data_IF_229135953372
#
_entry.id   IF_229135953372
#
_cell.length_a   1.000
_cell.length_b   1.000
_cell.length_c   1.000
_cell.angle_alpha   90.00
_cell.angle_beta   90.00
_cell.angle_gamma   90.00
#
_symmetry.space_group_name_H-M   'P 1'
#
loop_
_entity.id
_entity.type
_entity.pdbx_description
1 polymer ?
#
# COMPACT_ATOMS: atom_id res chain seq x y z
N UNK A 1 -16.74 46.62 -18.43
CA UNK A 1 -15.86 46.10 -19.57
C UNK A 1 -14.56 45.86 -18.22
N UNK A 2 -14.36 44.38 -17.95
CA UNK A 2 -12.85 43.71 -17.14
C UNK A 2 -13.34 42.85 -18.04
N UNK A 3 -12.01 42.11 -18.69
CA UNK A 3 -11.68 40.54 -19.55
C UNK A 3 -10.05 41.27 -19.40
N UNK A 4 -9.69 40.26 -18.53
CA UNK A 4 -8.30 39.69 -18.98
C UNK A 4 -8.36 37.98 -17.99
N UNK A 5 -9.14 37.00 -18.43
CA UNK A 5 -9.02 35.49 -18.23
C UNK A 5 -7.60 35.48 -18.02
N UNK A 6 -7.35 33.90 -17.65
CA UNK A 6 -6.27 32.78 -17.72
C UNK A 6 -5.33 32.89 -16.37
N UNK A 7 -5.27 31.97 -15.53
CA UNK A 7 -4.39 31.08 -14.93
C UNK A 7 -4.79 30.80 -13.99
N UNK A 8 -5.34 29.29 -13.38
CA UNK A 8 -5.07 28.68 -12.11
C UNK A 8 -6.00 27.12 -12.72
N UNK A 9 -5.59 26.56 -14.14
CA UNK A 9 -5.45 25.04 -14.03
C UNK A 9 -4.36 24.44 -14.08
N UNK A 10 -3.88 23.39 -13.55
CA UNK A 10 -3.35 22.57 -13.70
C UNK A 10 -2.03 21.94 -12.81
N UNK A 11 -1.72 20.83 -12.10
CA UNK A 11 -1.27 20.55 -10.79
C UNK A 11 -1.52 20.31 -9.69
N UNK A 12 -2.69 19.46 -9.69
CA UNK A 12 -3.19 19.19 -8.46
C UNK A 12 -3.39 17.87 -8.71
N UNK A 13 -2.90 17.16 -9.49
CA UNK A 13 -2.87 15.60 -10.17
C UNK A 13 -1.87 14.69 -9.62
N UNK A 14 -0.37 14.85 -8.75
CA UNK A 14 0.30 14.79 -8.62
C UNK A 14 0.85 14.17 -7.29
N UNK A 15 -0.09 14.50 -6.01
CA UNK A 15 -0.05 14.16 -4.67
C UNK A 15 -0.28 13.53 -3.82
N UNK A 16 -1.07 12.32 -4.58
CA UNK A 16 -2.31 11.36 -4.00
C UNK A 16 -1.57 9.90 -4.24
N UNK A 17 -0.85 9.68 -5.07
CA UNK A 17 0.01 8.01 -5.08
C UNK A 17 1.49 7.75 -3.90
N UNK A 18 1.05 8.76 -3.08
CA UNK A 18 2.54 8.62 -2.59
C UNK A 18 2.09 8.04 -1.29
N UNK A 19 1.07 7.73 -0.77
CA UNK A 19 1.04 7.23 0.82
C UNK A 19 1.25 5.66 0.66
N UNK A 20 0.45 5.16 0.06
CA UNK A 20 0.68 3.39 -0.15
C UNK A 20 2.33 3.27 -0.60
N UNK A 21 2.78 3.99 -1.38
CA UNK A 21 4.38 4.12 -2.09
C UNK A 21 5.08 3.77 -1.13
N UNK A 22 4.62 4.99 -0.47
CA UNK A 22 5.79 5.64 1.26
C UNK A 22 5.94 4.52 1.73
N UNK A 23 4.38 3.84 2.27
CA UNK A 23 4.38 3.02 3.17
C UNK A 23 5.37 1.31 2.98
N UNK A 24 5.16 1.13 1.52
CA UNK A 24 5.95 0.00 0.65
C UNK A 24 7.21 -0.03 0.69
N UNK A 25 7.80 1.12 0.20
CA UNK A 25 9.78 1.87 0.22
C UNK A 25 9.82 1.56 1.69
N UNK A 26 8.79 1.79 3.01
CA UNK A 26 9.87 1.88 3.89
C UNK A 26 9.61 0.15 4.65
N UNK A 27 9.12 -0.94 4.05
CA UNK A 27 9.15 -1.52 4.75
C UNK A 27 10.43 -2.41 3.70
N UNK A 28 10.63 -1.86 2.44
CA UNK A 28 11.44 -2.25 1.98
C UNK A 28 12.94 -2.34 2.03
N UNK A 29 12.36 -0.85 2.78
CA UNK A 29 14.04 -0.28 3.31
C UNK A 29 13.95 -1.51 4.96
N UNK A 30 13.18 -1.61 5.54
CA UNK A 30 13.35 -1.93 7.07
C UNK A 30 13.64 -3.39 6.73
N UNK A 31 13.63 -4.43 5.63
CA UNK A 31 14.17 -5.99 4.99
C UNK A 31 15.46 -5.72 5.02
N UNK A 32 15.97 -4.65 4.33
CA UNK A 32 17.38 -4.44 4.35
C UNK A 32 18.24 -3.98 5.63
N UNK A 33 17.70 -3.33 6.67
CA UNK A 33 18.08 -2.95 7.65
C UNK A 33 16.70 -2.44 8.86
N UNK A 34 16.84 -3.10 9.75
CA UNK A 34 15.69 -3.03 10.64
C UNK A 34 15.63 -1.98 11.05
N UNK A 35 16.80 -1.21 10.89
CA UNK A 35 16.99 0.27 11.77
C UNK A 35 16.13 1.29 11.24
N UNK A 36 15.18 1.25 10.27
CA UNK A 36 14.26 2.05 9.24
C UNK A 36 13.07 2.38 10.74
N UNK A 37 12.80 1.42 11.18
CA UNK A 37 11.80 1.33 12.31
C UNK A 37 11.97 2.29 13.26
N UNK A 38 13.23 3.08 13.85
CA UNK A 38 13.14 3.50 14.45
C UNK A 38 13.85 5.22 13.96
N UNK A 39 13.35 5.80 12.64
CA UNK A 39 13.76 6.46 12.29
C UNK A 39 12.52 7.68 11.49
N UNK A 40 12.63 8.74 12.75
CA UNK A 40 11.41 10.06 12.64
C UNK A 40 11.63 11.06 12.35
N UNK A 41 12.61 11.12 11.45
CA UNK A 41 13.45 12.77 10.92
C UNK A 41 13.62 12.56 9.57
N UNK A 42 12.70 11.89 8.76
CA UNK A 42 12.56 12.06 7.88
C UNK A 42 12.53 12.77 6.45
N UNK A 43 13.27 13.56 5.46
CA UNK A 43 12.77 14.67 4.78
C UNK A 43 11.51 14.54 3.98
N UNK A 44 10.54 15.76 3.56
CA UNK A 44 9.47 15.97 3.17
C UNK A 44 9.40 14.98 1.82
N UNK A 45 10.28 14.91 0.82
CA UNK A 45 10.22 14.49 -0.56
C UNK A 45 11.21 12.75 -0.50
N UNK A 46 11.30 12.47 0.64
CA UNK A 46 11.96 11.26 1.21
C UNK A 46 11.04 10.04 0.07
N UNK A 47 10.26 10.12 0.18
CA UNK A 47 9.14 8.52 -0.55
C UNK A 47 9.06 9.11 -2.08
N UNK A 48 9.98 10.52 -2.79
CA UNK A 48 9.64 10.86 -4.01
C UNK A 48 10.90 9.62 -4.79
N UNK A 49 10.95 8.72 -4.68
CA UNK A 49 12.29 7.76 -5.49
C UNK A 49 11.48 6.79 -6.45
N UNK A 50 12.32 6.43 -7.17
CA UNK A 50 11.85 5.53 -8.18
C UNK A 50 12.31 3.91 -7.49
N UNK A 51 11.09 2.93 -7.35
CA UNK A 51 11.43 2.12 -6.96
C UNK A 51 12.71 1.12 -7.26
N UNK A 52 13.39 0.38 -6.63
CA UNK A 52 14.07 -0.35 -6.84
C UNK A 52 13.84 -1.94 -7.30
N UNK A 53 14.56 -2.61 -8.50
CA UNK A 53 14.49 -3.50 -9.34
C UNK A 53 15.16 -4.44 -9.21
N UNK A 54 15.56 -4.62 -8.15
CA UNK A 54 17.11 -5.30 -7.98
C UNK A 54 17.70 -5.35 -6.53
N UNK A 55 18.50 -6.53 -5.69
CA UNK A 55 19.03 -6.11 -4.79
C UNK A 55 20.45 -5.03 -4.59
N UNK A 56 20.90 -4.71 -5.96
CA UNK A 56 21.90 -3.65 -6.37
C UNK A 56 21.29 -2.59 -5.81
N UNK A 57 20.25 -2.49 -6.71
CA UNK A 57 19.54 -0.82 -6.55
C UNK A 57 18.64 -0.78 -4.73
N UNK A 58 18.24 -1.59 -4.45
CA UNK A 58 18.00 -2.30 -3.15
C UNK A 58 18.99 -1.09 -2.14
N UNK A 59 20.31 -2.22 -2.30
CA UNK A 59 21.72 -1.48 -1.40
C UNK A 59 21.74 -0.34 -1.57
N UNK A 60 21.59 0.23 -2.64
CA UNK A 60 21.79 1.75 -3.31
C UNK A 60 21.15 2.65 -2.76
N UNK A 61 19.78 2.39 -2.50
CA UNK A 61 18.57 2.95 -2.40
C UNK A 61 19.07 3.83 -0.84
N UNK A 62 18.85 2.01 -0.24
CA UNK A 62 19.14 2.30 1.28
C UNK A 62 20.15 3.14 1.94
N UNK A 63 21.81 3.11 1.08
CA UNK A 63 22.63 4.22 1.33
C UNK A 63 22.61 5.26 0.87
N UNK A 64 21.77 5.59 0.05
CA UNK A 64 21.63 7.03 -0.48
C UNK A 64 20.80 7.70 0.53
N UNK A 65 19.47 7.07 0.59
CA UNK A 65 18.73 7.86 1.54
C UNK A 65 19.31 8.12 3.34
N UNK A 66 19.49 6.57 3.88
CA UNK A 66 20.52 6.82 5.36
C UNK A 66 21.29 8.03 4.81
N UNK A 67 22.68 8.07 4.21
CA UNK A 67 23.60 9.10 3.53
C UNK A 67 22.63 10.77 3.69
N UNK A 68 21.32 11.32 3.32
CA UNK A 68 21.23 11.99 2.82
C UNK A 68 20.31 12.41 3.92
N UNK A 69 19.70 11.79 5.24
CA UNK A 69 19.55 11.97 6.31
C UNK A 69 20.46 12.57 7.24
N UNK A 70 21.55 11.54 7.57
CA UNK A 70 22.72 11.54 7.93
C UNK A 70 23.52 12.92 8.07
N UNK A 71 23.87 13.65 6.78
CA UNK A 71 24.07 14.81 6.37
C UNK A 71 23.57 16.43 7.09
N UNK A 72 22.03 15.82 7.09
CA UNK A 72 21.30 17.23 7.60
C UNK A 72 21.10 16.96 9.32
N UNK A 73 21.33 15.67 9.78
CA UNK A 73 21.38 15.72 11.43
C UNK A 73 22.47 16.45 11.98
N UNK A 74 21.55 17.34 13.03
CA UNK A 74 22.17 17.83 13.81
C UNK A 74 23.36 17.22 14.77
N UNK A 75 24.55 18.83 14.20
CA UNK A 75 25.92 18.13 14.69
C UNK A 75 26.61 18.95 15.26
N UNK A 76 25.85 20.03 16.32
CA UNK A 76 26.42 20.84 17.24
C UNK A 76 27.20 20.34 18.54
N UNK A 77 26.52 18.91 18.89
CA UNK A 77 27.12 18.33 19.93
C UNK A 77 28.75 17.80 19.74
N UNK A 78 28.91 17.77 18.43
CA UNK A 78 30.63 17.27 18.17
C UNK A 78 31.21 18.49 17.61
N UNK A 79 32.59 18.18 18.09
CA UNK A 79 34.00 19.32 18.33
C UNK A 79 34.38 19.29 16.62
N UNK A 80 35.40 20.18 16.43
CA UNK A 80 35.71 20.66 15.05
C UNK A 80 36.51 19.44 14.16
N UNK A 81 36.66 18.79 14.72
CA UNK A 81 37.69 17.46 14.20
C UNK A 81 36.41 16.44 14.29
N UNK A 82 35.60 15.91 14.93
CA UNK A 82 34.62 15.11 14.61
C UNK A 82 33.79 15.60 13.10
N UNK A 83 33.46 16.85 13.38
CA UNK A 83 33.13 17.71 12.04
C UNK A 83 33.20 17.01 10.52
N UNK A 84 34.50 17.24 10.66
CA UNK A 84 35.40 17.41 9.89
C UNK A 84 35.88 15.74 9.50
N UNK A 85 36.06 14.95 10.11
CA UNK A 85 36.14 13.72 9.69
C UNK A 85 34.70 12.73 9.37
N UNK A 86 33.51 13.24 10.15
CA UNK A 86 32.26 13.08 9.56
C UNK A 86 31.61 13.66 7.78
N UNK A 87 32.06 15.04 7.95
CA UNK A 87 31.60 15.21 6.43
C UNK A 87 33.14 14.03 5.97
N UNK A 88 34.08 14.60 6.13
CA UNK A 88 34.90 13.28 4.90
C UNK A 88 34.42 11.42 5.05
N UNK A 89 34.01 11.16 6.20
CA UNK A 89 33.48 10.00 6.08
C UNK A 89 31.81 9.63 5.41
N UNK A 90 31.18 10.64 5.45
CA UNK A 90 29.59 10.88 4.67
C UNK A 90 30.47 10.89 2.91
N UNK A 91 31.05 11.88 2.72
CA UNK A 91 31.80 11.69 1.60
C UNK A 91 32.05 10.23 0.86
N UNK A 92 32.83 9.74 1.50
CA UNK A 92 33.08 8.24 1.07
C UNK A 92 31.93 7.37 0.83
N UNK A 93 31.12 7.31 2.19
CA UNK A 93 29.78 6.29 2.27
C UNK A 93 29.22 7.13 0.84
N UNK A 94 29.18 8.16 -0.12
CA UNK A 94 28.30 9.30 -1.09
C UNK A 94 29.07 8.29 -2.03
N UNK A 95 30.77 7.92 -2.26
CA UNK A 95 31.47 7.41 -3.36
C UNK A 95 30.60 6.04 -3.50
N UNK A 96 30.61 5.34 -2.46
CA UNK A 96 30.89 4.18 -2.07
C UNK A 96 29.20 3.50 -2.67
N UNK A 97 28.29 4.25 -2.49
CA UNK A 97 26.84 3.89 -2.85
C UNK A 97 26.96 4.07 -4.19
N UNK A 98 27.50 5.17 -5.46
CA UNK A 98 27.40 5.68 -6.39
C UNK A 98 28.41 4.76 -7.03
N UNK A 99 29.33 4.02 -6.60
CA UNK A 99 29.98 2.83 -7.34
C UNK A 99 29.28 1.50 -7.23
N UNK A 100 28.44 1.30 -6.41
CA UNK A 100 27.69 0.12 -6.36
C UNK A 100 28.15 -1.20 -6.13
N UNK A 101 29.54 -1.41 -5.67
CA UNK A 101 29.97 -2.43 -4.89
C UNK A 101 30.06 -2.89 -3.82
N UNK A 102 28.68 -3.55 -3.72
CA UNK A 102 28.30 -4.41 -2.60
C UNK A 102 28.82 -5.98 -2.22
N UNK A 103 28.91 -6.06 -0.72
CA UNK A 103 29.29 -7.36 -0.61
C UNK A 103 27.72 -8.53 -1.03
N UNK A 104 28.55 -9.72 -1.39
CA UNK A 104 27.93 -11.14 -2.09
C UNK A 104 27.97 -11.84 -0.93
N UNK A 105 26.91 -12.34 -0.59
CA UNK A 105 25.96 -13.57 0.51
C UNK A 105 26.06 -14.64 -0.39
N UNK A 106 27.30 -15.29 -0.63
CA UNK A 106 27.34 -16.51 -1.30
C UNK A 106 26.99 -17.76 -0.29
N UNK A 107 26.98 -17.70 0.70
CA UNK A 107 27.41 -18.87 2.25
C UNK A 107 25.84 -18.67 2.76
N UNK A 108 24.72 -18.01 2.33
CA UNK A 108 23.46 -18.10 3.43
C UNK A 108 22.01 -18.24 2.38
N UNK A 109 21.32 -18.63 2.91
CA UNK A 109 19.67 -18.88 2.52
C UNK A 109 19.02 -18.03 2.68
N UNK A 110 19.48 -16.84 3.48
CA UNK A 110 18.76 -15.66 3.67
C UNK A 110 19.10 -14.19 4.33
N UNK A 111 18.94 -13.09 3.94
CA UNK A 111 19.78 -12.02 3.68
C UNK A 111 20.31 -11.92 5.57
N UNK A 112 21.56 -11.73 5.55
CA UNK A 112 22.64 -11.61 6.48
C UNK A 112 23.71 -10.44 6.20
N UNK A 113 24.32 -9.71 7.22
CA UNK A 113 25.56 -8.77 6.45
C UNK A 113 26.46 -9.71 6.34
N UNK A 114 27.68 -9.52 5.53
CA UNK A 114 29.01 -9.70 5.50
C UNK A 114 29.99 -8.54 5.86
N UNK A 115 30.86 -8.60 6.11
CA UNK A 115 31.46 -7.72 6.70
C UNK A 115 32.75 -7.14 5.13
N UNK A 116 33.54 -8.32 4.86
CA UNK A 116 34.19 -8.29 3.83
C UNK A 116 33.47 -9.69 3.18
N UNK A 117 33.21 -9.97 1.93
CA UNK A 117 32.76 -10.97 1.17
C UNK A 117 34.21 -11.49 0.56
N UNK A 118 33.60 -12.53 0.06
CA UNK A 118 34.94 -13.71 -0.66
C UNK A 118 35.65 -12.97 -2.06
N UNK A 119 35.23 -11.77 -2.09
CA UNK A 119 35.73 -11.03 -3.86
C UNK A 119 36.74 -9.88 -3.45
N UNK A 120 36.65 -9.55 -1.70
CA UNK A 120 37.18 -8.58 -0.87
C UNK A 120 36.28 -7.23 -1.05
N UNK A 121 35.09 -7.79 -0.88
CA UNK A 121 34.33 -6.34 -0.98
C UNK A 121 33.70 -5.87 0.34
N UNK A 122 34.13 -4.80 0.75
CA UNK A 122 33.80 -4.46 2.17
C UNK A 122 32.14 -4.03 2.04
N UNK A 123 31.50 -4.28 3.04
CA UNK A 123 30.18 -3.60 3.43
C UNK A 123 30.54 -2.22 3.91
N UNK A 124 29.47 -0.90 3.39
CA UNK A 124 29.96 -0.26 3.73
C UNK A 124 30.38 0.74 5.15
N UNK A 125 30.33 0.41 6.11
CA UNK A 125 31.27 0.26 6.97
C UNK A 125 32.26 -0.35 7.56
N UNK A 126 32.25 -1.25 6.64
CA UNK A 126 34.33 -1.62 6.96
C UNK A 126 34.88 -0.79 6.02
N UNK A 127 34.30 -0.34 4.78
CA UNK A 127 34.53 0.30 3.42
C UNK A 127 34.39 1.85 3.93
N UNK A 128 34.36 2.65 5.12
CA UNK A 128 34.44 3.81 5.52
C UNK A 128 35.65 3.62 6.60
N UNK A 129 35.78 2.80 7.32
CA UNK A 129 37.09 2.18 8.51
C UNK A 129 38.32 2.03 7.42
N UNK A 130 38.21 1.47 6.33
CA UNK A 130 39.88 1.15 5.40
C UNK A 130 39.89 2.57 4.77
N UNK A 131 38.78 2.86 4.30
CA UNK A 131 38.97 4.40 3.27
C UNK A 131 39.72 4.84 4.09
N UNK A 132 39.15 5.32 5.61
CA UNK A 132 40.10 6.72 6.58
C UNK A 132 40.72 5.72 7.40
N UNK A 133 41.56 4.75 7.27
CA UNK A 133 43.09 4.20 7.16
C UNK A 133 43.28 3.40 7.90
N UNK A 134 42.19 2.38 8.43
CA UNK A 134 42.06 1.78 9.53
C UNK A 134 41.54 0.15 8.61
N UNK A 135 42.44 -0.55 7.56
CA UNK A 135 42.14 -1.37 6.94
C UNK A 135 42.32 -3.29 7.91
N UNK A 136 43.07 -2.76 8.92
CA UNK A 136 43.39 -4.24 9.76
C UNK A 136 42.20 -4.00 10.53
N UNK A 137 41.33 -3.20 10.98
CA UNK A 137 39.96 -3.06 11.85
C UNK A 137 39.04 -3.98 11.26
N UNK A 138 38.75 -3.98 9.75
CA UNK A 138 38.03 -4.19 8.97
C UNK A 138 38.26 -5.77 8.53
N UNK A 139 39.33 -6.34 8.51
CA UNK A 139 39.98 -7.43 8.03
C UNK A 139 39.78 -8.25 9.14
N UNK A 140 40.14 -7.45 10.60
CA UNK A 140 39.85 -8.61 11.81
C UNK A 140 38.46 -8.86 12.19
N UNK A 141 37.97 -7.81 11.65
CA UNK A 141 36.34 -8.14 11.81
C UNK A 141 35.84 -9.25 10.95
N UNK A 142 36.27 -9.08 9.45
CA UNK A 142 36.06 -10.27 9.25
C UNK A 142 36.33 -11.41 8.97
N UNK A 143 37.25 -11.63 10.25
CA UNK A 143 38.30 -12.92 10.02
C UNK A 143 36.98 -14.00 11.35
N UNK A 144 36.92 -12.56 12.49
CA UNK A 144 36.25 -13.18 13.37
C UNK A 144 34.61 -13.47 13.67
N UNK A 145 34.06 -12.46 12.94
CA UNK A 145 32.46 -12.41 13.24
C UNK A 145 32.06 -11.13 11.63
N UNK A 146 32.36 -12.17 10.67
CA UNK A 146 31.87 -12.05 9.68
C UNK A 146 30.63 -11.25 9.26
N UNK A 147 29.99 -11.89 9.79
CA UNK A 147 28.49 -12.23 9.50
C UNK A 147 27.52 -11.38 10.42
N UNK A 148 27.84 -10.67 11.63
CA UNK A 148 27.21 -10.15 12.58
C UNK A 148 26.70 -8.55 11.86
N UNK A 149 25.84 -8.37 12.73
CA UNK A 149 25.25 -6.92 12.86
C UNK A 149 26.19 -6.53 13.84
N UNK A 150 26.88 -5.05 13.97
CA UNK A 150 27.28 -4.33 14.36
C UNK A 150 26.73 -4.27 16.19
N UNK A 151 25.27 -4.35 16.51
CA UNK A 151 24.51 -4.48 17.87
C UNK A 151 24.89 -5.77 18.22
N UNK A 152 25.28 -7.06 17.72
CA UNK A 152 25.63 -8.34 18.11
C UNK A 152 27.32 -8.50 18.41
N UNK A 153 28.04 -7.05 17.94
CA UNK A 153 29.50 -7.29 18.30
C UNK A 153 29.98 -6.22 18.96
N UNK A 154 31.03 -6.71 19.84
CA UNK A 154 31.91 -6.12 21.01
C UNK A 154 32.89 -5.96 20.26
N UNK A 155 33.70 -4.59 19.39
CA UNK A 155 34.68 -4.56 19.22
C UNK A 155 34.87 -2.59 19.82
N UNK A 156 35.85 -2.63 20.85
CA UNK A 156 36.44 -1.23 21.04
C UNK A 156 36.98 -0.35 20.31
N UNK A 157 37.39 -1.03 18.86
CA UNK A 157 37.87 -0.46 17.82
C UNK A 157 36.91 0.23 17.06
N UNK A 158 35.88 -0.59 16.66
CA UNK A 158 34.83 0.47 16.33
C UNK A 158 34.34 1.63 16.82
N UNK A 159 33.91 1.26 18.25
CA UNK A 159 33.31 2.55 19.11
C UNK A 159 34.40 3.68 19.24
N UNK A 160 35.78 3.83 19.07
CA UNK A 160 36.86 4.45 19.33
C UNK A 160 36.54 5.18 17.52
N UNK A 161 36.66 4.42 17.03
CA UNK A 161 36.08 4.76 15.43
C UNK A 161 35.12 5.86 15.53
N UNK A 162 33.87 5.20 15.55
CA UNK A 162 32.42 6.24 15.34
C UNK A 162 32.79 7.27 16.16
N UNK A 163 33.44 7.24 17.61
CA UNK A 163 33.43 8.62 18.40
C UNK A 163 34.25 9.41 17.83
N UNK A 164 35.61 8.97 17.05
CA UNK A 164 36.46 10.05 16.18
C UNK A 164 36.47 10.63 14.86
N UNK A 165 34.91 9.73 14.16
CA UNK A 165 34.40 10.43 13.03
C UNK A 165 33.22 10.57 13.45
N UNK A 166 32.40 11.44 14.37
CA UNK A 166 31.31 12.20 14.56
C UNK A 166 30.22 11.42 14.43
N UNK A 167 30.29 9.71 14.62
CA UNK A 167 29.27 8.59 14.65
C UNK A 167 28.04 8.46 15.79
N UNK A 168 27.66 7.95 15.71
CA UNK A 168 26.63 7.02 17.12
C UNK A 168 27.03 5.68 16.35
N UNK A 169 26.92 4.77 17.44
CA UNK A 169 26.97 3.30 16.97
C UNK A 169 25.52 3.25 16.54
N UNK A 170 24.16 3.93 16.89
CA UNK A 170 22.87 3.74 16.30
C UNK A 170 22.93 4.27 14.88
N UNK A 171 23.96 5.03 14.15
CA UNK A 171 24.12 5.51 13.16
C UNK A 171 25.05 4.36 12.02
N UNK A 172 25.75 3.64 13.01
CA UNK A 172 26.57 2.73 11.63
C UNK A 172 25.70 1.64 11.63
N UNK A 173 24.91 0.67 12.56
CA UNK A 173 24.07 0.23 12.96
C UNK A 173 22.93 -0.33 11.83
N UNK A 174 22.62 1.65 11.21
CA UNK A 174 21.88 2.13 10.11
C UNK A 174 22.81 1.90 8.91
N UNK A 175 23.87 2.64 8.64
CA UNK A 175 25.02 2.07 7.29
C UNK A 175 24.71 0.73 7.02
N UNK A 176 24.87 -0.41 8.22
CA UNK A 176 25.30 -1.43 7.53
C UNK A 176 23.63 -2.57 7.38
N UNK A 177 24.04 -2.47 6.00
CA UNK A 177 23.11 -2.99 5.05
C UNK A 177 23.40 -5.01 5.91
N UNK A 178 21.96 -5.96 5.68
CA UNK A 178 22.44 -7.10 5.36
C UNK A 178 22.40 -7.51 3.72
N UNK A 179 22.96 -8.31 3.18
CA UNK A 179 22.60 -8.78 1.85
C UNK A 179 22.33 -10.56 1.28
N UNK A 180 21.14 -10.11 0.60
CA UNK A 180 19.90 -11.12 0.10
C UNK A 180 20.77 -12.07 -0.58
N UNK A 181 20.67 -13.33 -0.27
CA UNK A 181 21.25 -14.79 -1.08
C UNK A 181 21.55 -14.03 -2.40
N UNK A 182 22.76 -14.15 -3.01
CA UNK A 182 22.79 -14.41 -4.37
C UNK A 182 22.87 -15.74 -4.92
N UNK A 183 22.85 -15.43 -6.04
CA UNK A 183 22.95 -16.75 -7.27
C UNK A 183 24.10 -16.83 -7.74
N UNK A 184 24.53 -17.87 -6.60
CA UNK A 184 25.97 -18.69 -7.03
C UNK A 184 25.72 -19.79 -8.09
N UNK A 185 27.00 -19.64 -9.42
CA UNK A 185 26.81 -20.87 -10.08
C UNK A 185 26.41 -22.35 -9.55
N UNK A 186 25.54 -22.71 -10.24
CA UNK A 186 25.00 -24.36 -10.13
C UNK A 186 23.81 -23.98 -8.96
N UNK A 187 23.36 -22.63 -8.79
CA UNK A 187 22.10 -22.78 -8.17
C UNK A 187 20.90 -22.23 -8.73
N UNK A 188 19.61 -22.72 -8.32
CA UNK A 188 18.47 -22.42 -8.68
C UNK A 188 17.63 -22.17 -7.58
N UNK A 189 17.27 -20.99 -7.57
CA UNK A 189 16.48 -20.67 -6.12
C UNK A 189 14.65 -20.40 -6.87
N UNK A 190 13.83 -20.96 -6.20
CA UNK A 190 12.44 -20.37 -6.07
C UNK A 190 12.35 -18.56 -5.76
N UNK A 191 11.33 -18.16 -6.26
CA UNK A 191 11.00 -17.26 -5.49
C UNK A 191 10.17 -17.13 -4.23
N UNK A 192 10.57 -16.03 -3.66
CA UNK A 192 9.94 -16.45 -2.02
C UNK A 192 8.66 -15.88 -2.04
N UNK A 193 7.73 -14.79 -2.96
CA UNK A 193 6.48 -14.51 -3.23
C UNK A 193 6.21 -14.79 -4.30
N UNK A 194 4.99 -15.31 -4.66
CA UNK A 194 3.82 -15.58 -6.06
C UNK A 194 4.92 -14.55 -7.56
N UNK A 195 4.86 -13.56 -6.99
CA UNK A 195 5.44 -12.42 -8.12
C UNK A 195 7.13 -12.10 -7.65
N UNK A 196 7.67 -12.88 -7.11
CA UNK A 196 8.60 -12.09 -6.41
C UNK A 196 9.67 -13.01 -7.51
N UNK A 197 11.24 -12.71 -7.81
CA UNK A 197 12.39 -13.04 -8.32
C UNK A 197 12.79 -14.51 -8.04
N UNK A 198 12.74 -15.26 -8.38
CA UNK A 198 13.77 -16.47 -8.60
C UNK A 198 14.74 -16.60 -8.95
N UNK A 199 15.51 -17.29 -9.21
CA UNK A 199 16.75 -17.53 -9.55
C UNK A 199 17.51 -18.68 -10.39
N UNK A 200 17.85 -18.04 -11.79
CA UNK A 200 19.30 -19.66 -11.97
C UNK A 200 20.46 -19.08 -12.45
N UNK A 201 21.28 -19.39 -11.59
CA UNK A 201 22.98 -20.05 -12.37
C UNK A 201 23.52 -21.02 -12.48
N UNK A 202 23.64 -21.68 -13.62
CA UNK A 202 24.09 -22.83 -14.28
C UNK A 202 25.74 -23.13 -14.26
N UNK A 203 26.23 -23.72 -13.67
CA UNK A 203 27.32 -24.15 -13.37
C UNK A 203 28.36 -24.51 -14.57
N UNK A 204 28.45 -23.44 -15.77
CA UNK A 204 29.00 -23.40 -16.99
C UNK A 204 30.49 -24.28 -16.85
N UNK A 205 31.22 -23.84 -15.50
CA UNK A 205 32.85 -23.85 -15.43
C UNK A 205 32.87 -25.58 -14.69
N UNK A 206 31.76 -26.17 -13.65
CA UNK A 206 31.74 -27.58 -13.71
C UNK A 206 31.55 -28.80 -14.72
N UNK A 207 30.76 -28.01 -15.76
CA UNK A 207 30.52 -28.62 -17.03
C UNK A 207 31.13 -29.06 -18.13
N UNK A 208 32.89 -27.91 -17.37
CA UNK A 208 34.24 -28.04 -18.28
C UNK A 208 34.06 -27.03 -19.66
N UNK A 209 32.93 -26.32 -19.78
CA UNK A 209 32.45 -25.22 -20.58
C UNK A 209 33.78 -23.96 -20.69
N UNK A 210 34.14 -23.22 -21.62
CA UNK A 210 35.92 -22.54 -22.29
C UNK A 210 34.92 -21.22 -22.25
N UNK A 211 35.28 -20.70 -21.52
CA UNK A 211 34.88 -18.74 -21.58
C UNK A 211 35.33 -18.68 -23.08
N UNK A 212 34.64 -17.37 -23.70
CA UNK A 212 33.72 -16.22 -23.13
C UNK A 212 32.61 -17.61 -23.83
N UNK A 213 31.49 -17.18 -22.65
CA UNK A 213 30.18 -18.14 -22.98
C UNK A 213 29.48 -17.19 -23.79
N UNK A 214 28.66 -17.66 -25.11
CA UNK A 214 27.14 -17.34 -25.58
C UNK A 214 26.18 -17.91 -25.24
N UNK A 215 24.77 -17.21 -24.36
CA UNK A 215 24.17 -17.92 -23.35
C UNK A 215 23.07 -17.51 -24.08
N UNK A 216 22.25 -18.64 -24.76
CA UNK A 216 20.23 -17.83 -25.52
C UNK A 216 19.18 -18.66 -24.37
N UNK A 217 18.28 -18.38 -24.64
CA UNK A 217 16.84 -18.70 -23.88
C UNK A 217 15.45 -19.04 -24.68
N UNK A 218 14.57 -19.58 -24.56
CA UNK A 218 13.50 -19.87 -24.82
C UNK A 218 12.17 -19.43 -24.44
N UNK A 219 12.48 -19.57 -23.30
CA UNK A 219 11.11 -18.14 -22.68
C UNK A 219 11.75 -17.43 -21.56
N UNK A 220 10.83 -16.16 -21.99
CA UNK A 220 11.39 -15.24 -21.45
C UNK A 220 10.39 -14.42 -20.99
N UNK A 221 10.19 -14.69 -19.54
CA UNK A 221 9.16 -14.14 -18.43
C UNK A 221 9.85 -13.15 -17.31
N UNK A 222 11.09 -13.02 -17.27
CA UNK A 222 11.73 -12.59 -15.55
C UNK A 222 12.37 -11.10 -16.49
N UNK A 223 13.40 -10.62 -15.30
CA UNK A 223 14.32 -9.19 -15.97
C UNK A 223 15.68 -9.64 -17.02
N UNK A 224 14.84 -10.74 -17.28
CA UNK A 224 16.33 -11.27 -18.39
C UNK A 224 17.95 -11.57 -17.45
N UNK A 225 18.50 -12.19 -18.35
CA UNK A 225 20.02 -12.42 -17.94
C UNK A 225 20.67 -11.59 -17.62
N UNK A 226 21.86 -11.48 -16.56
CA UNK A 226 23.02 -10.20 -16.49
C UNK A 226 23.87 -10.91 -16.49
N UNK A 227 25.10 -10.53 -16.85
CA UNK A 227 26.60 -10.94 -16.58
C UNK A 227 26.98 -9.82 -15.68
N UNK A 228 27.27 -10.62 -14.44
CA UNK A 228 27.30 -9.36 -13.18
C UNK A 228 28.80 -8.98 -13.38
N UNK A 229 29.20 -8.23 -12.21
CA UNK A 229 30.64 -7.30 -12.89
C UNK A 229 31.63 -8.84 -11.96
N UNK A 230 30.98 -9.77 -11.28
CA UNK A 230 32.20 -10.83 -10.92
C UNK A 230 32.19 -11.63 -11.95
N UNK A 231 31.60 -11.52 -13.23
CA UNK A 231 31.85 -12.26 -14.70
C UNK A 231 30.49 -13.58 -14.18
N UNK A 232 29.94 -13.90 -13.39
CA UNK A 232 28.40 -14.81 -13.53
C UNK A 232 27.61 -14.57 -13.84
N UNK A 233 27.17 -15.71 -14.88
CA UNK A 233 25.55 -15.26 -15.84
C UNK A 233 24.87 -16.00 -15.15
N UNK A 234 24.13 -15.11 -14.51
CA UNK A 234 22.75 -15.47 -13.73
C UNK A 234 21.51 -15.04 -14.21
N UNK A 235 20.04 -15.35 -13.80
CA UNK A 235 18.51 -15.02 -14.31
C UNK A 235 18.37 -14.48 -12.91
N UNK A 236 18.46 -13.34 -12.64
CA UNK A 236 17.43 -12.81 -11.42
C UNK A 236 16.17 -12.34 -12.17
N UNK A 237 15.23 -12.48 -10.92
CA UNK A 237 13.91 -12.35 -11.61
C UNK A 237 13.47 -14.05 -12.31
N UNK A 238 13.93 -15.06 -12.62
CA UNK A 238 13.38 -16.07 -12.98
C UNK A 238 11.58 -16.53 -12.20
N UNK A 239 10.38 -16.15 -13.22
CA UNK A 239 9.52 -16.47 -12.96
C UNK A 239 9.02 -18.16 -12.94
N UNK A 240 7.96 -18.41 -12.16
CA UNK A 240 7.41 -19.64 -12.10
C UNK A 240 7.44 -20.75 -13.57
N UNK A 241 7.71 -21.65 -13.64
CA UNK A 241 7.56 -22.26 -15.10
C UNK A 241 9.02 -22.89 -15.13
N UNK A 242 8.97 -23.27 -16.77
CA UNK A 242 10.25 -24.45 -16.94
C UNK A 242 10.78 -23.14 -17.63
N UNK A 243 12.13 -23.20 -17.75
CA UNK A 243 13.23 -22.37 -17.90
C UNK A 243 14.56 -23.67 -18.89
N UNK A 244 14.85 -23.33 -20.03
CA UNK A 244 15.59 -23.80 -20.94
C UNK A 244 16.73 -22.97 -21.13
N UNK A 245 17.96 -22.65 -20.92
CA UNK A 245 19.17 -22.11 -21.09
C UNK A 245 20.28 -22.97 -21.56
N UNK A 246 20.37 -22.82 -22.92
CA UNK A 246 21.76 -23.14 -23.92
C UNK A 246 22.81 -22.13 -23.70
N UNK A 247 23.80 -23.04 -23.27
CA UNK A 247 25.72 -22.40 -23.50
C UNK A 247 25.85 -22.79 -24.54
N UNK A 248 26.79 -21.81 -25.36
CA UNK A 248 27.67 -21.93 -26.60
C UNK A 248 29.01 -21.49 -25.86
N UNK A 249 29.98 -22.67 -25.84
CA UNK A 249 31.02 -21.53 -25.27
C UNK A 249 32.78 -21.41 -26.80
N UNK A 250 33.57 -20.90 -26.23
CA UNK A 250 34.72 -20.74 -27.05
C UNK A 250 34.74 -21.90 -28.18
N UNK A 251 34.85 -23.11 -27.76
CA UNK A 251 35.05 -23.86 -28.63
C UNK A 251 33.62 -24.24 -29.64
N UNK A 252 32.83 -23.68 -29.55
CA UNK A 252 31.64 -24.03 -30.21
C UNK A 252 30.81 -25.54 -29.30
N UNK A 253 31.01 -25.95 -27.99
CA UNK A 253 30.57 -26.85 -27.24
C UNK A 253 28.88 -25.97 -27.08
N UNK A 254 28.30 -26.83 -27.03
CA UNK A 254 27.05 -26.65 -26.97
C UNK A 254 26.26 -27.29 -25.56
N UNK A 255 26.41 -26.65 -24.88
CA UNK A 255 25.04 -27.22 -23.19
C UNK A 255 23.90 -26.77 -23.23
N UNK A 256 22.93 -27.61 -22.48
CA UNK A 256 21.61 -26.91 -22.29
C UNK A 256 21.30 -27.92 -20.96
N UNK A 257 20.60 -26.79 -20.39
CA UNK A 257 20.38 -26.66 -19.26
C UNK A 257 18.81 -26.31 -19.08
N UNK A 258 17.94 -27.19 -17.93
CA UNK A 258 16.68 -27.17 -17.65
C UNK A 258 16.39 -26.54 -16.63
N UNK A 259 15.62 -25.88 -16.15
CA UNK A 259 15.20 -25.36 -14.52
C UNK A 259 13.63 -25.50 -14.84
N UNK A 260 13.54 -25.58 -13.39
CA UNK A 260 12.01 -25.55 -13.02
C UNK A 260 11.74 -24.86 -11.43
N UNK A 261 11.65 -23.76 -11.63
CA UNK A 261 10.82 -22.18 -10.98
C UNK A 261 9.45 -23.25 -10.76
N UNK A 262 9.63 -23.55 -9.08
CA UNK A 262 8.62 -23.86 -8.64
C UNK A 262 7.76 -23.14 -8.37
N UNK A 263 6.44 -23.42 -8.40
CA UNK A 263 5.26 -22.27 -7.54
C UNK A 263 5.41 -22.10 -5.75
N UNK A 264 5.39 -20.94 -5.89
CA UNK A 264 4.97 -20.51 -4.24
C UNK A 264 3.01 -20.53 -4.26
N UNK A 265 2.81 -20.84 -2.97
CA UNK A 265 1.37 -20.83 -2.28
C UNK A 265 1.21 -19.32 -2.67
N UNK A 266 0.21 -19.38 -3.85
CA UNK A 266 -0.40 -17.63 -4.04
C UNK A 266 -1.61 -17.84 -3.02
N UNK A 267 -1.81 -16.21 -2.34
CA UNK A 267 -2.42 -15.58 -1.28
C UNK A 267 -3.93 -15.31 -1.88
N UNK A 268 -5.14 -16.24 -1.85
CA UNK A 268 -6.36 -16.01 -1.82
C UNK A 268 -6.85 -15.11 -0.38
N UNK A 269 -7.76 -14.07 -1.10
CA UNK A 269 -8.43 -13.19 -0.54
C UNK A 269 -9.84 -13.45 -1.02
N UNK A 270 -10.88 -13.44 -0.13
CA UNK A 270 -11.91 -13.48 0.38
C UNK A 270 -12.85 -12.64 1.22
N UNK A 271 -13.64 -11.77 0.95
CA UNK A 271 -14.30 -10.66 1.47
C UNK A 271 -15.68 -10.51 1.19
N UNK A 272 -16.25 -10.71 2.80
CA UNK A 272 -17.64 -10.49 3.02
C UNK A 272 -18.20 -8.92 3.30
N UNK A 273 -18.66 -8.60 2.87
CA UNK A 273 -19.23 -7.25 2.98
C UNK A 273 -20.75 -6.77 3.20
N UNK A 274 -20.87 -6.43 4.52
CA UNK A 274 -22.19 -5.69 5.00
C UNK A 274 -21.93 -4.44 4.28
N UNK A 275 -22.69 -3.46 3.34
CA UNK A 275 -23.14 -2.09 3.02
C UNK A 275 -23.89 -1.71 4.00
N UNK A 276 -23.56 0.21 3.80
CA UNK A 276 -23.56 0.58 4.49
C UNK A 276 -25.13 1.00 4.53
N UNK A 277 -26.12 0.83 5.20
CA UNK A 277 -27.42 1.25 5.48
C UNK A 277 -28.22 2.63 6.04
N UNK A 278 -27.37 3.40 6.46
CA UNK A 278 -27.95 4.54 6.77
C UNK A 278 -26.61 5.40 6.55
N UNK A 279 -27.43 7.05 5.71
CA UNK A 279 -26.38 7.77 4.89
C UNK A 279 -25.93 8.68 5.90
N UNK A 280 -26.21 8.70 7.51
CA UNK A 280 -26.19 9.83 8.22
C UNK A 280 -24.66 8.70 9.24
N UNK A 281 -24.34 7.94 9.23
CA UNK A 281 -23.65 6.79 9.93
C UNK A 281 -22.31 6.08 9.03
N UNK A 282 -21.60 5.83 9.08
CA UNK A 282 -20.77 4.85 8.58
C UNK A 282 -20.85 3.49 9.04
N UNK A 283 -21.67 2.77 9.12
CA UNK A 283 -22.15 1.85 9.32
C UNK A 283 -21.75 0.16 9.42
N UNK A 284 -21.20 0.35 8.02
CA UNK A 284 -20.74 -0.86 7.12
C UNK A 284 -19.69 -1.88 7.39
N UNK A 285 -19.60 -3.28 7.46
CA UNK A 285 -18.72 -3.82 8.21
C UNK A 285 -17.67 -4.72 7.01
N UNK A 286 -16.46 -5.14 6.81
CA UNK A 286 -16.42 -6.09 6.03
C UNK A 286 -15.28 -6.75 6.95
N UNK A 287 -15.76 -8.60 6.83
CA UNK A 287 -14.74 -9.13 7.00
C UNK A 287 -14.20 -9.99 5.74
N UNK A 288 -12.47 -9.91 6.35
CA UNK A 288 -11.53 -10.37 5.51
C UNK A 288 -11.05 -12.03 5.80
N UNK A 289 -11.17 -13.14 4.65
CA UNK A 289 -10.94 -14.15 5.01
C UNK A 289 -9.48 -14.28 3.97
N UNK A 290 -8.23 -14.80 4.46
CA UNK A 290 -7.14 -15.10 3.10
C UNK A 290 -6.78 -16.62 3.96
N UNK A 291 -5.41 -17.21 2.43
CA UNK A 291 -5.39 -18.83 2.93
C UNK A 291 -3.77 -18.73 3.49
N UNK A 292 -3.66 -17.66 3.60
CA UNK A 292 -1.99 -17.82 4.63
C UNK A 292 -2.60 -18.22 6.33
N UNK A 293 -1.83 -18.89 6.92
CA UNK A 293 -1.38 -19.31 8.43
C UNK A 293 -1.14 -17.74 8.96
N UNK A 294 -1.29 -17.78 10.08
CA UNK A 294 -0.80 -16.05 11.49
C UNK A 294 0.71 -17.03 11.08
N UNK A 295 1.58 -16.10 11.48
CA UNK A 295 1.56 -14.30 11.66
C UNK A 295 0.88 -14.03 10.18
N UNK A 296 -0.19 -13.45 9.98
CA UNK A 296 -0.32 -12.01 8.67
C UNK A 296 -0.78 -11.46 8.73
N UNK A 297 -0.73 -10.16 8.19
CA UNK A 297 -1.09 -8.80 8.66
C UNK A 297 -2.19 -8.43 7.41
N UNK A 298 -3.24 -8.20 7.97
CA UNK A 298 -4.40 -7.64 7.25
C UNK A 298 -4.88 -5.53 6.87
N UNK A 299 -4.38 -5.19 5.97
CA UNK A 299 -4.52 -3.72 6.20
C UNK A 299 -6.03 -3.21 4.98
N UNK A 300 -7.07 -2.42 5.15
CA UNK A 300 -7.83 -2.08 4.35
C UNK A 300 -7.39 -0.39 4.24
N UNK A 301 -7.56 -0.13 2.98
CA UNK A 301 -7.37 1.07 2.50
C UNK A 301 -8.13 1.95 2.15
N UNK A 302 -9.22 2.65 2.17
CA UNK A 302 -9.66 3.91 1.43
C UNK A 302 -9.78 4.63 0.86
N UNK A 303 -9.89 5.16 -0.32
CA UNK A 303 -9.41 5.94 -1.23
C UNK A 303 -9.89 7.42 -1.37
N UNK A 304 -10.74 7.52 -1.05
CA UNK A 304 -11.43 8.58 -0.64
C UNK A 304 -12.84 9.08 0.45
N UNK A 305 -12.63 9.66 1.44
CA UNK A 305 -11.55 9.89 1.76
C UNK A 305 -10.11 8.87 2.23
N UNK A 306 -8.33 9.67 1.87
CA UNK A 306 -7.38 8.13 2.50
C UNK A 306 -7.62 8.08 3.66
N UNK A 307 -7.84 6.86 3.93
CA UNK A 307 -8.16 6.33 5.25
C UNK A 307 -7.38 4.86 5.35
N UNK A 308 -6.26 4.42 6.45
CA UNK A 308 -6.05 3.30 6.45
C UNK A 308 -6.68 2.80 7.23
N UNK A 309 -7.14 1.02 7.76
CA UNK A 309 -7.57 0.72 9.32
C UNK A 309 -6.79 -0.86 8.98
N UNK A 310 -6.41 -1.45 10.08
CA UNK A 310 -5.47 -2.78 10.65
C UNK A 310 -5.99 -3.43 11.35
N UNK A 311 -6.47 -4.26 11.42
CA UNK A 311 -7.20 -5.83 11.93
C UNK A 311 -6.34 -7.01 12.04
N UNK A 312 -6.01 -7.72 12.82
CA UNK A 312 -4.98 -8.73 12.46
C UNK A 312 -6.39 -9.99 12.02
N UNK A 313 -7.76 -10.03 12.65
CA UNK A 313 -8.75 -10.92 12.61
C UNK A 313 -9.46 -10.85 10.95
N UNK A 314 -9.09 -9.32 10.23
CA UNK A 314 -9.75 -9.39 8.78
C UNK A 314 -10.96 -8.68 9.48
N UNK A 315 -11.00 -8.11 10.67
CA UNK A 315 -12.49 -7.88 10.95
C UNK A 315 -12.95 -6.29 10.90
N UNK A 316 -13.25 -5.49 9.69
CA UNK A 316 -13.11 -4.11 9.85
C UNK A 316 -14.85 -3.49 9.89
N UNK A 317 -15.27 -2.57 10.57
CA UNK A 317 -15.79 -1.80 11.09
C UNK A 317 -16.11 -0.53 11.18
N UNK A 318 -17.52 0.17 11.07
CA UNK A 318 -17.67 1.33 11.11
C UNK A 318 -17.25 2.18 9.76
N UNK A 319 -17.53 1.50 8.40
CA UNK A 319 -16.74 1.87 7.63
C UNK A 319 -18.25 2.57 6.00
N UNK A 320 -17.44 3.60 5.88
CA UNK A 320 -18.90 4.26 4.90
C UNK A 320 -18.64 3.71 3.69
N UNK A 321 -19.38 4.17 2.80
CA UNK A 321 -19.36 3.92 1.53
C UNK A 321 -18.18 4.34 0.59
N UNK A 322 -18.06 3.77 -0.30
CA UNK A 322 -16.84 4.12 -0.95
C UNK A 322 -15.63 2.97 -1.18
N UNK A 323 -15.07 3.10 -2.04
CA UNK A 323 -13.63 2.09 -2.84
C UNK A 323 -12.68 1.51 -1.89
N UNK A 324 -12.64 0.88 -1.51
CA UNK A 324 -11.42 0.14 -0.60
C UNK A 324 -10.34 -1.29 -1.37
N UNK A 325 -9.35 -1.09 -1.03
CA UNK A 325 -8.39 -2.12 -0.85
C UNK A 325 -7.50 -2.83 0.03
N UNK A 326 -8.09 -4.16 -0.18
CA UNK A 326 -7.46 -4.94 0.88
C UNK A 326 -6.11 -5.56 0.77
N UNK A 327 -5.52 -5.41 1.74
CA UNK A 327 -3.60 -5.63 1.63
C UNK A 327 -3.25 -7.13 2.80
N UNK A 328 -3.22 -8.03 2.08
CA UNK A 328 -2.68 -8.94 2.44
C UNK A 328 -1.40 -9.18 2.79
N UNK A 329 -0.63 -9.35 3.60
CA UNK A 329 1.05 -9.68 4.03
C UNK A 329 0.77 -10.90 4.43
N UNK A 330 1.70 -12.06 4.06
CA UNK A 330 1.97 -13.53 4.85
C UNK A 330 3.39 -13.57 5.78
N UNK A 331 3.48 -14.31 6.64
CA UNK A 331 4.87 -14.52 6.96
C UNK A 331 6.71 -14.10 6.37
N UNK A 332 6.13 -14.45 5.29
CA UNK A 332 7.38 -13.96 4.62
C UNK A 332 7.26 -12.67 3.84
N UNK A 333 6.12 -12.18 4.27
CA UNK A 333 5.87 -10.09 3.53
C UNK A 333 5.60 -10.18 1.91
N UNK A 334 5.10 -11.64 1.69
CA UNK A 334 4.96 -11.55 0.41
C UNK A 334 3.20 -10.76 0.27
N UNK A 335 2.74 -10.03 -0.67
CA UNK A 335 1.97 -8.82 -0.41
C UNK A 335 1.31 -9.42 -1.66
N UNK A 336 -0.63 -9.39 -1.29
CA UNK A 336 -1.58 -9.59 -2.33
C UNK A 336 -2.78 -8.41 -2.08
N UNK A 337 -3.30 -7.74 -3.26
CA UNK A 337 -4.40 -6.96 -3.16
C UNK A 337 -5.54 -7.24 -3.63
N UNK A 338 -6.92 -7.15 -3.20
CA UNK A 338 -7.96 -6.75 -3.79
C UNK A 338 -8.83 -5.70 -3.53
N UNK A 339 -9.38 -4.66 -4.00
CA UNK A 339 -10.48 -4.17 -4.79
C UNK A 339 -11.31 -4.44 -4.06
N UNK A 340 -12.86 -3.91 -3.27
CA UNK A 340 -13.81 -4.11 -2.85
C UNK A 340 -14.77 -2.68 -2.76
N UNK A 341 -15.47 -2.76 -3.29
CA UNK A 341 -17.05 -1.59 -3.17
C UNK A 341 -17.87 -1.61 -2.04
N UNK A 342 -17.78 -0.95 -1.11
CA UNK A 342 -19.01 -0.77 -0.29
C UNK A 342 -19.78 0.29 -0.89
N UNK A 343 -21.31 0.10 -0.97
CA UNK A 343 -22.01 0.68 -1.22
C UNK A 343 -23.00 1.76 -0.22
N UNK A 344 -23.33 2.64 -0.59
CA UNK A 344 -24.62 3.10 0.46
C UNK A 344 -26.04 2.83 -0.11
N UNK A 345 -26.46 1.94 0.84
CA UNK A 345 -28.13 1.69 0.55
C UNK A 345 -28.84 2.75 0.91
N UNK A 346 -29.02 3.39 1.64
CA UNK A 346 -29.67 3.97 2.56
C UNK A 346 -30.48 4.82 1.20
N UNK A 347 -31.86 4.44 1.28
CA UNK A 347 -32.70 5.39 0.50
C UNK A 347 -33.34 6.38 1.32
N UNK A 348 -33.12 7.84 0.54
CA UNK A 348 -33.27 8.87 0.77
C UNK A 348 -34.84 9.22 0.86
N UNK A 349 -35.78 8.65 1.49
CA UNK A 349 -37.07 9.27 1.49
C UNK A 349 -37.32 9.46 3.35
N UNK A 350 -36.92 10.15 3.87
CA UNK A 350 -37.08 9.92 5.61
C UNK A 350 -38.79 10.55 5.57
N UNK A 351 -39.53 9.12 5.64
CA UNK A 351 -41.15 9.57 5.94
C UNK A 351 -40.90 10.17 7.39
N UNK A 352 -40.95 11.61 7.01
CA UNK A 352 -41.00 12.15 8.58
C UNK A 352 -42.54 11.73 9.08
N UNK A 353 -42.65 10.92 10.05
CA UNK A 353 -43.75 10.64 10.29
C UNK A 353 -45.05 11.48 11.11
N UNK A 354 -45.57 11.28 9.82
CA UNK A 354 -47.21 12.47 9.76
C UNK A 354 -47.90 12.57 11.23
N UNK A 355 -47.46 13.50 11.87
CA UNK A 355 -48.38 13.81 12.88
C UNK A 355 -50.01 13.71 12.45
N UNK A 356 -50.40 12.78 13.42
CA UNK A 356 -51.36 12.01 12.90
C UNK A 356 -52.75 12.49 12.38
N UNK A 357 -52.83 12.84 10.95
CA UNK A 357 -54.01 12.82 10.18
C UNK A 357 -54.79 11.62 9.46
N UNK A 358 -56.03 11.74 10.24
CA UNK A 358 -57.31 10.58 10.46
C UNK A 358 -58.11 11.36 9.37
N UNK A 359 -58.59 10.23 8.54
CA UNK A 359 -59.61 10.76 6.86
C UNK A 359 -60.55 9.41 7.12
N UNK A 360 -61.67 10.18 7.62
CA UNK A 360 -62.96 9.12 7.94
C UNK A 360 -64.68 9.75 7.64
N UNK A 361 -65.18 9.00 6.79
CA UNK A 361 -65.12 7.69 6.26
C UNK A 361 -64.14 7.78 5.06
N UNK A 362 -63.34 6.63 4.64
CA UNK A 362 -62.63 7.04 3.60
C UNK A 362 -62.93 5.33 3.33
N UNK A 363 -63.73 4.38 2.54
CA UNK A 363 -64.15 4.96 0.99
C UNK A 363 -65.80 6.02 2.09
N UNK A 364 -66.20 7.28 1.08
CA UNK A 364 -67.04 7.86 1.39
C UNK A 364 -68.48 7.92 0.40
N UNK A 365 -69.58 8.41 1.07
CA UNK A 365 -70.61 8.54 -0.06
C UNK A 365 -71.05 10.27 -0.55
N UNK A 366 -71.45 10.84 0.93
CA UNK A 366 -70.90 12.18 0.18
C UNK A 366 -70.65 13.37 1.07
N UNK A 367 -70.20 13.29 2.27
CA UNK A 367 -68.70 14.12 3.11
C UNK A 367 -67.59 13.11 3.82
N UNK A 368 -67.15 13.91 3.25
CA UNK A 368 -65.46 13.28 4.90
C UNK A 368 -65.47 13.96 5.95
N UNK A 369 -64.43 13.96 6.38
CA UNK A 369 -63.80 14.53 7.59
C UNK A 369 -62.07 14.44 7.95
N UNK A 370 -61.48 15.50 7.76
CA UNK A 370 -59.92 15.25 8.63
C UNK A 370 -59.99 15.42 10.10
N UNK A 371 -59.35 14.72 10.79
CA UNK A 371 -58.64 15.17 12.32
C UNK A 371 -57.76 15.44 12.62
N UNK A 372 -56.85 16.08 13.04
CA UNK A 372 -55.45 16.76 13.49
C UNK A 372 -55.73 16.24 14.47
N UNK A 373 -54.35 16.61 15.62
CA UNK A 373 -54.32 15.95 16.97
C UNK A 373 -54.72 17.78 17.83
N UNK A 374 -54.59 18.48 16.79
CA UNK A 374 -54.90 20.13 16.97
C UNK A 374 -56.25 20.60 16.56
N UNK A 375 -57.33 21.34 17.71
CA UNK A 375 -58.30 21.77 16.65
C UNK A 375 -57.86 23.11 15.95
N UNK A 376 -57.46 23.23 14.74
CA UNK A 376 -56.90 24.28 13.76
C UNK A 376 -57.46 24.02 12.62
N UNK A 377 -57.33 25.04 11.31
CA UNK A 377 -57.64 25.72 10.45
C UNK A 377 -57.07 25.03 9.55
N UNK A 378 -57.30 24.86 8.41
CA UNK A 378 -56.67 24.45 7.43
C UNK A 378 -56.69 24.63 6.26
N UNK A 379 -55.91 24.55 4.67
CA UNK A 379 -56.73 24.61 3.51
C UNK A 379 -56.30 23.35 2.78
N UNK A 380 -57.38 23.11 2.11
CA UNK A 380 -57.53 22.16 0.96
C UNK A 380 -57.93 22.13 -0.36
N UNK A 381 -57.37 21.09 -1.30
CA UNK A 381 -57.79 21.32 -2.79
C UNK A 381 -57.68 19.33 -3.00
N UNK A 382 -58.84 19.59 -3.43
CA UNK A 382 -59.32 17.89 -4.31
C UNK A 382 -59.14 17.74 -5.64
N UNK A 383 -58.19 16.67 -6.20
CA UNK A 383 -58.14 16.46 -7.29
C UNK A 383 -58.40 15.43 -7.64
N UNK A 384 -59.47 15.03 -9.28
CA UNK A 384 -59.54 14.07 -10.04
C UNK A 384 -58.57 13.02 -10.49
N UNK A 385 -58.28 11.76 -10.40
CA UNK A 385 -56.97 10.81 -11.32
C UNK A 385 -56.48 11.41 -12.46
N UNK A 386 -56.94 12.39 -13.42
CA UNK A 386 -56.58 13.43 -14.93
C UNK A 386 -55.87 14.69 -13.93
N UNK A 387 -55.56 15.30 -12.87
CA UNK A 387 -55.49 15.52 -11.87
C UNK A 387 -56.33 17.22 -12.03
N UNK A 388 -56.78 17.29 -12.35
CA UNK A 388 -58.37 18.06 -12.62
C UNK A 388 -58.78 19.09 -11.19
N UNK A 389 -58.48 19.70 -10.87
CA UNK A 389 -59.40 20.65 -9.36
C UNK A 389 -60.39 20.19 -9.42
N UNK A 390 -61.56 19.57 -8.41
CA UNK A 390 -62.65 19.46 -8.52
C UNK A 390 -63.31 20.38 -7.56
N UNK A 391 -62.28 20.34 -6.32
CA UNK A 391 -62.43 21.18 -4.90
C UNK A 391 -62.03 22.37 -4.29
N UNK A 392 -61.40 23.67 -3.73
CA UNK A 392 -61.09 23.95 -3.00
C UNK A 392 -61.45 24.74 -1.41
N UNK A 393 -61.09 24.78 -0.97
CA UNK A 393 -61.68 25.43 0.58
C UNK A 393 -61.18 25.27 1.86
N UNK A 394 -61.54 26.12 2.85
CA UNK A 394 -60.80 25.78 4.24
C UNK A 394 -61.73 24.92 5.05
N UNK A 395 -61.54 24.25 6.04
CA UNK A 395 -62.39 23.91 7.12
C UNK A 395 -61.45 23.63 7.81
N UNK A 396 -62.31 23.34 9.30
CA UNK A 396 -61.61 22.61 11.07
C UNK A 396 -61.16 21.70 10.96
N UNK A 397 -60.05 20.82 11.53
CA UNK A 397 -60.47 19.52 12.67
C UNK A 397 -61.93 19.24 12.51
N UNK A 398 -62.19 18.08 11.91
CA UNK A 398 -63.18 17.53 12.51
C UNK A 398 -64.47 18.25 12.13
N UNK A 399 -64.26 18.81 10.69
CA UNK A 399 -65.57 19.39 9.87
C UNK A 399 -65.55 18.29 8.85
N UNK A 400 -66.86 18.61 8.13
CA UNK A 400 -67.38 18.05 7.25
C UNK A 400 -66.90 18.86 5.87
N UNK A 401 -66.17 17.80 4.87
CA UNK A 401 -66.21 18.20 3.59
C UNK A 401 -67.10 17.56 2.89
N UNK A 402 -68.20 18.19 1.98
CA UNK A 402 -69.29 17.97 0.92
C UNK A 402 -68.46 18.02 -0.24
N UNK A 403 -68.34 16.28 -0.69
CA UNK A 403 -67.88 16.13 -2.22
C UNK A 403 -69.43 15.60 -2.73
N UNK A 404 -70.80 16.28 -2.57
CA UNK A 404 -71.87 15.20 -3.01
C UNK A 404 -71.78 15.20 -4.62
N UNK A 405 -71.72 16.24 -5.17
CA UNK A 405 -71.48 16.99 -6.80
C UNK A 405 -70.52 16.02 -7.28
N UNK A 406 -69.52 15.22 -6.89
CA UNK A 406 -68.67 14.83 -7.75
C UNK A 406 -68.54 13.27 -7.92
N UNK A 407 -68.26 12.59 -9.47
CA UNK A 407 -68.89 11.58 -9.90
C UNK A 407 -67.98 9.95 -8.63
N UNK A 408 -68.08 8.89 -8.62
CA UNK A 408 -67.81 7.66 -7.98
C UNK A 408 -66.33 7.47 -8.76
N UNK A 409 -65.47 7.43 -7.46
CA UNK A 409 -64.37 7.67 -7.96
C UNK A 409 -63.03 7.57 -7.22
N UNK A 410 -62.31 7.82 -7.59
CA UNK A 410 -60.55 8.05 -6.61
C UNK A 410 -59.93 9.21 -6.69
N UNK A 411 -59.98 10.17 -6.14
CA UNK A 411 -59.92 11.50 -5.43
C UNK A 411 -58.46 11.65 -4.80
N UNK A 412 -57.67 12.69 -5.08
CA UNK A 412 -56.15 12.83 -4.52
C UNK A 412 -56.87 14.67 -3.34
N UNK A 413 -56.56 14.21 -1.91
CA UNK A 413 -56.66 15.66 -0.98
C UNK A 413 -55.14 15.91 -0.60
N UNK A 414 -55.04 17.05 -1.31
CA UNK A 414 -53.89 18.27 -0.52
C UNK A 414 -54.59 18.96 0.26
N UNK A 415 -53.81 18.48 1.20
CA UNK A 415 -53.89 19.61 2.61
C UNK A 415 -52.93 20.08 2.93
N UNK A 416 -53.03 21.78 3.20
CA UNK A 416 -52.45 22.85 3.76
C UNK A 416 -52.47 23.29 4.77
N UNK A 417 -51.19 23.05 5.74
CA UNK A 417 -51.41 23.47 7.31
C UNK A 417 -50.02 23.92 7.21
N UNK A 418 -50.07 25.04 8.11
CA UNK A 418 -49.05 25.90 8.76
C UNK A 418 -47.67 25.62 7.42
N UNK A 419 -48.10 25.81 6.62
CA UNK A 419 -46.94 26.35 4.96
C UNK A 419 -46.26 24.40 4.63
N UNK A 420 -46.95 23.62 5.55
CA UNK A 420 -46.30 22.31 5.03
C UNK A 420 -47.62 21.74 3.75
N UNK A 421 -47.37 20.12 3.72
CA UNK A 421 -48.10 20.04 2.16
C UNK A 421 -48.41 18.69 2.49
N UNK A 422 -49.92 17.83 2.62
CA UNK A 422 -49.99 16.60 2.45
C UNK A 422 -50.26 16.35 1.70
N UNK A 423 -50.53 14.74 0.96
CA UNK A 423 -51.69 14.05 0.08
C UNK A 423 -52.14 13.38 0.33
N UNK A 424 -53.27 13.09 0.44
CA UNK A 424 -54.12 11.79 0.91
C UNK A 424 -54.80 10.63 -0.53
N UNK A 425 -55.36 9.87 -0.47
CA UNK A 425 -56.09 8.88 -1.05
C UNK A 425 -57.39 9.03 -0.61
N UNK A 426 -58.46 9.90 -1.36
CA UNK A 426 -59.74 9.27 -0.99
C UNK A 426 -60.38 8.96 -2.12
N UNK A 427 -61.51 7.76 -1.58
CA UNK A 427 -62.71 7.02 -2.11
C UNK A 427 -64.00 7.08 -2.43
N UNK A 428 -64.39 8.27 -3.40
CA UNK A 428 -65.87 8.38 -3.35
C UNK A 428 -67.00 7.07 -3.73
N UNK A 429 -67.57 5.80 -2.65
CA UNK A 429 -68.35 5.28 -3.40
C UNK A 429 -69.68 5.05 -3.70
N UNK A 430 -70.44 5.82 -3.57
CA UNK A 430 -71.48 6.30 -3.75
C UNK A 430 -72.00 7.31 -4.43
#
# INVERSE_FOLDING_TARGET
MKNKLLALLFCLGFLMNNSSVANELKQELIEINKYWKFQTDLPENFYEVDFPKNEKSQIQLHLKLVHQVLKERSVHHLNKKQKKNRSTALTILKQYYQNEQFPINLHHSYRIPYFIDDFGTACAVGHLIIETGFPEVSKMIAQQNNYSYLEEMNYPEVELWAKEFGFTIDELKWIQPGYAPYCAPGTKKDPVCHDGPGCINPDFAADSLIPPYNVTYEYNDGSGWEVDTVGYIHMYGARIGQHKVTCIDSLNTTKVYYYTINNVPDISIQANINHQTDSTNCNAVLHVQTSVDPPYQLDLIRSNPNQAFSDSNGYFKNLCAGNYTIVVYDSNYCQKTRGVQIYNLATSLNEKEIGSIKLFPNPFSENFMVSFESNSSFEYKIYDLSGRLVQRGRAKSDEEINLKSAEKGVYFLEIIKDNERYTEKIVKAY
#
